data_IF_108615571931
#
_entry.id   IF_108615571931
#
_cell.length_a   1.000
_cell.length_b   1.000
_cell.length_c   1.000
_cell.angle_alpha   90.00
_cell.angle_beta   90.00
_cell.angle_gamma   90.00
#
_symmetry.space_group_name_H-M   'P 1'
#
loop_
_entity.id
_entity.type
_entity.pdbx_description
1 polymer ?
#
# COMPACT_ATOMS: atom_id res chain seq x y z
N UNK A 1 12.41 6.39 -11.09
CA UNK A 1 10.91 7.15 -11.31
C UNK A 1 10.56 6.93 -9.48
N UNK A 2 11.00 6.01 -8.28
CA UNK A 2 10.82 5.78 -7.10
C UNK A 2 11.29 7.12 -6.42
N UNK A 3 12.59 7.52 -6.70
CA UNK A 3 13.36 8.10 -5.91
C UNK A 3 13.05 9.75 -6.33
N UNK A 4 12.48 9.91 -7.42
CA UNK A 4 11.76 11.32 -8.08
C UNK A 4 10.49 11.06 -7.39
N UNK A 5 9.76 10.48 -6.94
CA UNK A 5 7.96 10.75 -6.33
C UNK A 5 8.78 10.72 -4.70
N UNK A 6 9.82 10.43 -4.28
CA UNK A 6 10.17 10.57 -3.08
C UNK A 6 10.60 11.98 -2.45
N UNK A 7 11.81 12.69 -4.20
CA UNK A 7 11.76 13.66 -4.10
C UNK A 7 10.82 14.95 -4.38
N UNK A 8 10.02 14.89 -5.06
CA UNK A 8 8.56 15.40 -4.76
C UNK A 8 8.02 15.80 -3.60
N UNK A 9 7.47 14.13 -2.99
CA UNK A 9 6.90 14.38 -1.54
C UNK A 9 8.15 15.28 -1.03
N UNK A 10 9.17 15.16 -1.04
CA UNK A 10 9.94 15.90 0.38
C UNK A 10 9.91 17.43 -0.20
N UNK A 11 10.05 18.01 -1.49
CA UNK A 11 9.05 19.11 -1.78
C UNK A 11 8.30 19.58 -1.36
N UNK A 12 7.25 18.51 -1.57
CA UNK A 12 5.68 19.25 -0.88
C UNK A 12 5.71 19.59 0.83
N UNK A 13 6.97 18.90 0.95
CA UNK A 13 6.96 19.14 2.92
C UNK A 13 6.36 17.64 3.89
N UNK A 14 6.10 16.94 2.62
CA UNK A 14 5.73 15.55 3.05
C UNK A 14 6.89 14.66 3.62
N UNK A 15 6.83 14.06 4.60
CA UNK A 15 7.92 13.94 5.44
C UNK A 15 8.06 11.99 5.63
N UNK A 16 8.94 11.59 5.69
CA UNK A 16 9.45 10.19 5.61
C UNK A 16 8.83 9.32 6.79
N UNK A 17 8.92 8.04 7.12
CA UNK A 17 9.32 7.14 5.56
C UNK A 17 8.45 6.89 4.80
N UNK A 18 9.01 6.40 3.61
CA UNK A 18 8.14 6.51 2.39
C UNK A 18 7.02 5.00 2.01
N UNK A 19 6.19 4.44 1.83
CA UNK A 19 5.69 3.07 1.04
C UNK A 19 5.58 3.23 -0.75
N UNK A 20 6.50 2.02 -0.83
CA UNK A 20 5.77 1.82 -2.76
C UNK A 20 5.19 0.91 -2.38
N UNK A 21 3.91 1.03 -2.76
CA UNK A 21 2.67 0.30 -2.99
C UNK A 21 2.57 -0.11 -4.91
N UNK A 22 2.97 -1.33 -5.22
CA UNK A 22 3.25 -1.68 -6.14
C UNK A 22 2.13 -2.71 -6.43
N UNK A 23 1.86 -3.08 -7.80
CA UNK A 23 0.93 -3.86 -8.65
C UNK A 23 1.49 -5.86 -8.42
N UNK A 24 0.95 -6.62 -8.33
CA UNK A 24 1.93 -7.57 -8.59
C UNK A 24 2.89 -8.30 -9.30
N UNK A 25 2.67 -7.89 -10.88
CA UNK A 25 3.95 -7.89 -11.67
C UNK A 25 4.88 -6.97 -11.63
N UNK A 26 4.32 -5.86 -11.02
CA UNK A 26 6.04 -5.22 -10.44
C UNK A 26 6.52 -5.04 -9.52
N UNK A 27 5.59 -5.67 -8.14
CA UNK A 27 6.14 -6.27 -7.38
C UNK A 27 7.19 -7.99 -7.63
N UNK A 28 6.95 -8.50 -8.80
CA UNK A 28 7.51 -10.01 -8.82
C UNK A 28 8.53 -9.68 -9.89
N UNK A 29 8.86 -8.41 -10.70
CA UNK A 29 10.07 -8.24 -11.49
C UNK A 29 11.06 -7.57 -10.22
N UNK A 30 10.46 -6.96 -9.22
CA UNK A 30 11.64 -6.19 -7.93
C UNK A 30 12.61 -7.44 -7.32
N UNK A 31 11.31 -8.31 -7.27
CA UNK A 31 11.95 -9.95 -6.32
C UNK A 31 12.75 -10.74 -7.23
N UNK A 32 12.62 -11.01 -8.77
CA UNK A 32 13.33 -11.58 -9.56
C UNK A 32 14.26 -11.15 -10.18
N UNK A 33 14.75 -9.27 -9.92
CA UNK A 33 16.05 -9.12 -10.53
C UNK A 33 16.86 -9.16 -9.38
N UNK A 34 16.26 -9.75 -8.12
CA UNK A 34 18.01 -10.06 -6.76
C UNK A 34 18.41 -11.01 -7.49
N UNK A 35 18.42 -11.96 -8.42
CA UNK A 35 18.67 -13.03 -8.67
C UNK A 35 20.28 -12.96 -9.32
N UNK A 36 20.71 -12.09 -9.40
CA UNK A 36 21.91 -11.88 -10.25
C UNK A 36 22.79 -11.00 -9.59
N UNK A 37 23.27 -11.61 -8.12
CA UNK A 37 24.40 -10.99 -7.27
C UNK A 37 24.84 -9.44 -7.51
N UNK A 38 23.80 -8.84 -7.22
CA UNK A 38 24.05 -7.13 -7.04
C UNK A 38 23.25 -6.71 -5.93
N UNK A 39 23.61 -5.88 -5.16
CA UNK A 39 23.00 -4.99 -4.24
C UNK A 39 20.82 -5.12 -4.31
N UNK A 40 20.09 -6.06 -3.46
CA UNK A 40 19.24 -6.41 -3.93
C UNK A 40 18.20 -4.67 -3.95
N UNK A 41 17.60 -5.02 -5.18
CA UNK A 41 16.88 -3.81 -5.77
C UNK A 41 15.47 -4.07 -5.19
N UNK A 42 14.99 -4.31 -3.85
CA UNK A 42 14.50 -4.58 -2.94
C UNK A 42 14.85 -3.69 -1.82
N UNK A 43 16.45 -3.67 -1.31
CA UNK A 43 16.89 -2.94 -0.62
C UNK A 43 17.41 -1.60 -0.78
N UNK A 44 17.56 -1.48 -2.48
CA UNK A 44 18.04 -0.10 -2.64
C UNK A 44 16.68 0.11 -2.27
N UNK A 45 15.48 0.08 -2.66
CA UNK A 45 14.27 0.43 -2.91
C UNK A 45 13.93 0.81 -1.80
N UNK A 46 14.25 0.24 -0.18
CA UNK A 46 14.03 0.87 0.82
C UNK A 46 14.60 1.24 1.28
N UNK A 47 16.30 1.68 1.05
CA UNK A 47 16.93 3.21 1.06
C UNK A 47 16.97 4.57 0.55
N UNK A 48 15.97 4.04 -0.43
CA UNK A 48 14.75 5.24 -1.34
C UNK A 48 13.88 5.77 -0.36
N UNK A 49 13.38 5.05 0.15
CA UNK A 49 11.74 5.14 1.02
C UNK A 49 12.65 5.50 2.45
N UNK A 50 13.69 5.73 2.71
CA UNK A 50 14.31 6.62 4.04
C UNK A 50 14.04 5.17 4.96
N UNK A 51 14.28 3.48 4.55
CA UNK A 51 13.62 2.97 5.79
C UNK A 51 12.43 2.45 5.46
N UNK A 52 11.84 2.63 4.76
CA UNK A 52 10.33 2.08 4.48
C UNK A 52 10.05 1.10 3.79
N UNK A 53 9.02 0.87 2.96
CA UNK A 53 8.33 -0.40 2.95
C UNK A 53 8.10 -0.57 1.37
N UNK A 54 8.39 -1.71 0.80
CA UNK A 54 7.33 -2.16 -0.77
C UNK A 54 5.96 -2.80 -0.40
N UNK A 55 5.36 -3.29 -0.94
CA UNK A 55 4.06 -3.39 -0.64
C UNK A 55 3.31 -4.38 -2.18
N UNK A 56 3.37 -5.61 -1.70
CA UNK A 56 2.59 -5.44 -3.45
C UNK A 56 1.40 -5.59 -3.11
N UNK A 57 0.67 -4.62 -4.08
CA UNK A 57 -0.96 -4.33 -3.90
C UNK A 57 -1.77 -5.04 -4.96
N UNK A 58 -2.52 -5.35 -4.42
CA UNK A 58 -3.21 -6.88 -5.68
C UNK A 58 -4.24 -5.46 -6.10
N UNK A 59 -4.59 -5.21 -5.14
CA UNK A 59 -5.73 -3.82 -6.13
C UNK A 59 -5.07 -2.70 -6.81
N UNK A 60 -3.68 -2.70 -6.89
CA UNK A 60 -3.12 -1.50 -7.57
C UNK A 60 -2.47 -1.87 -9.05
N UNK A 61 -3.05 -1.38 -10.02
CA UNK A 61 -2.59 -1.06 -11.64
C UNK A 61 -1.09 0.07 -11.43
N UNK A 62 0.26 -0.37 -11.42
CA UNK A 62 1.11 0.35 -11.41
C UNK A 62 1.64 0.26 -9.84
N UNK A 63 2.20 2.01 -9.59
CA UNK A 63 2.60 2.04 -8.44
C UNK A 63 2.20 3.47 -7.62
N UNK A 64 2.16 3.33 -6.29
CA UNK A 64 2.19 5.37 -5.80
C UNK A 64 3.06 4.78 -4.72
N UNK A 65 4.02 6.10 -4.47
CA UNK A 65 4.57 6.32 -3.71
C UNK A 65 3.76 7.17 -2.50
N UNK A 66 3.85 6.54 -1.31
CA UNK A 66 3.08 7.84 -0.37
C UNK A 66 4.10 8.19 1.11
N UNK A 67 3.99 8.97 1.41
CA UNK A 67 4.36 8.91 3.10
C UNK A 67 3.08 8.34 3.90
N UNK A 68 4.24 7.78 4.58
CA UNK A 68 3.62 7.40 6.12
C UNK A 68 3.52 7.80 7.11
N UNK A 69 3.89 9.05 7.27
CA UNK A 69 3.95 10.31 8.11
C UNK A 69 2.41 10.66 8.48
N UNK A 70 1.62 10.85 9.63
CA UNK A 70 0.91 11.82 10.14
C UNK A 70 -0.47 10.97 9.51
N UNK A 71 -1.15 11.57 9.40
CA UNK A 71 -2.69 11.00 9.33
C UNK A 71 -3.20 11.23 7.60
N UNK A 72 -2.39 10.91 6.88
CA UNK A 72 -2.67 11.45 5.34
C UNK A 72 -3.47 10.47 5.06
N UNK A 73 -3.95 9.83 5.55
CA UNK A 73 -4.50 8.49 4.70
C UNK A 73 -5.60 7.85 5.62
N UNK A 74 -6.62 8.25 6.01
CA UNK A 74 -7.29 7.64 7.08
C UNK A 74 -8.60 6.35 6.44
N UNK A 75 -8.00 5.57 7.38
CA UNK A 75 -9.19 4.67 7.36
C UNK A 75 -10.33 4.23 8.12
N UNK A 76 -11.46 4.33 8.34
CA UNK A 76 -12.33 4.73 9.51
C UNK A 76 -13.03 4.04 9.75
N UNK A 77 -13.26 2.88 11.08
CA UNK A 77 -14.13 1.73 10.91
C UNK A 77 -15.08 1.90 11.80
N UNK A 78 -16.19 2.21 11.17
CA UNK A 78 -17.74 2.18 12.35
C UNK A 78 -17.58 0.80 12.77
N UNK A 79 -17.52 -0.32 12.10
CA UNK A 79 -17.58 -2.21 12.75
C UNK A 79 -16.14 -2.53 11.85
N UNK A 80 -15.53 -3.13 12.25
CA UNK A 80 -14.39 -3.83 12.17
C UNK A 80 -14.54 -5.10 11.20
N UNK A 81 -14.21 -5.94 10.46
CA UNK A 81 -14.60 -7.05 9.99
C UNK A 81 -14.91 -8.23 10.81
N UNK A 82 -16.52 -8.30 10.60
CA UNK A 82 -17.21 -9.10 11.56
C UNK A 82 -18.33 -10.14 10.62
N UNK A 83 -18.37 -11.49 11.89
CA UNK A 83 -18.69 -12.62 11.25
C UNK A 83 -20.21 -12.49 11.55
N UNK A 84 -21.18 -12.58 11.12
CA UNK A 84 -22.63 -12.49 11.59
C UNK A 84 -23.52 -14.07 11.31
N UNK A 85 -24.65 -14.79 11.92
CA UNK A 85 -24.78 -15.54 11.92
C UNK A 85 -26.66 -15.24 10.83
N UNK A 86 -26.94 -15.74 9.66
CA UNK A 86 -28.09 -15.12 8.81
C UNK A 86 -29.12 -16.18 9.28
N UNK A 87 -29.09 -17.52 9.16
CA UNK A 87 -29.52 -18.68 9.29
C UNK A 87 -28.86 -20.09 9.22
N UNK A 88 -29.98 -21.16 9.68
CA UNK A 88 -29.29 -22.16 9.21
C UNK A 88 -30.50 -23.28 8.50
N UNK A 89 -30.10 -24.50 7.96
CA UNK A 89 -30.91 -25.94 6.99
C UNK A 89 -30.13 -27.04 8.43
N UNK A 90 -30.95 -28.22 7.56
CA UNK A 90 -30.26 -29.75 8.67
C UNK A 90 -29.01 -29.91 8.03
N UNK A 91 -28.60 -29.39 6.70
CA UNK A 91 -27.34 -29.67 6.39
C UNK A 91 -25.89 -28.62 6.69
N UNK A 92 -26.50 -27.26 6.69
CA UNK A 92 -25.87 -26.18 6.40
C UNK A 92 -26.10 -24.73 7.46
N UNK A 93 -25.18 -24.17 7.80
CA UNK A 93 -24.82 -22.92 8.32
C UNK A 93 -24.62 -21.78 7.69
N UNK A 94 -25.81 -20.74 7.38
CA UNK A 94 -25.67 -19.59 6.35
C UNK A 94 -24.76 -18.17 7.40
N UNK A 95 -23.70 -18.04 7.27
CA UNK A 95 -22.89 -16.96 7.95
C UNK A 95 -22.77 -15.74 6.85
N UNK A 96 -22.34 -14.57 7.66
CA UNK A 96 -21.82 -13.35 6.47
C UNK A 96 -21.17 -12.65 7.30
N UNK A 97 -20.45 -12.34 6.07
CA UNK A 97 -19.55 -10.89 6.45
C UNK A 97 -19.76 -9.31 6.53
N UNK A 98 -19.71 -8.40 7.45
CA UNK A 98 -19.94 -7.55 7.99
C UNK A 98 -18.92 -6.66 8.34
N UNK A 99 -18.85 -5.09 7.60
CA UNK A 99 -17.68 -4.44 7.71
C UNK A 99 -18.36 -3.27 7.28
N UNK A 100 -18.36 -1.85 8.59
CA UNK A 100 -18.73 -0.90 8.15
C UNK A 100 -16.89 0.55 8.29
N UNK A 101 -17.24 0.87 6.91
CA UNK A 101 -15.78 1.77 7.40
C UNK A 101 -16.00 2.61 5.81
N UNK A 102 -15.64 3.57 6.27
CA UNK A 102 -15.32 4.83 5.32
C UNK A 102 -13.58 5.36 5.05
N UNK A 103 -13.24 5.49 3.84
CA UNK A 103 -11.88 5.90 3.25
C UNK A 103 -11.37 7.44 3.31
N UNK A 104 -10.69 8.27 3.63
CA UNK A 104 -10.87 9.82 3.71
C UNK A 104 -8.97 10.11 3.28
N UNK A 105 -8.65 10.94 2.23
CA UNK A 105 -7.61 11.45 1.79
C UNK A 105 -7.94 12.80 2.40
N UNK A 106 -6.80 13.14 3.56
CA UNK A 106 -6.79 14.38 4.36
C UNK A 106 -5.53 14.95 3.86
N UNK A 107 -4.85 14.40 2.95
CA UNK A 107 -3.19 15.74 2.54
C UNK A 107 -3.09 14.72 0.99
N UNK A 108 -3.85 15.25 0.25
CA UNK A 108 -3.42 14.89 -1.46
C UNK A 108 -2.18 14.57 -2.20
N UNK A 109 -1.16 15.29 -1.43
CA UNK A 109 0.13 15.94 -1.67
C UNK A 109 1.01 14.18 -0.64
N UNK A 110 0.51 14.27 -0.06
CA UNK A 110 0.89 12.84 0.65
C UNK A 110 1.34 11.66 -0.17
N UNK A 111 0.91 11.86 -1.56
CA UNK A 111 1.42 10.54 -2.77
C UNK A 111 1.39 11.22 -3.73
N UNK A 112 2.12 10.13 -4.23
CA UNK A 112 2.72 9.90 -6.17
C UNK A 112 2.60 8.94 -6.95
N UNK A 113 1.37 9.19 -7.73
CA UNK A 113 1.27 8.19 -8.86
C UNK A 113 2.17 7.92 -9.81
N UNK A 114 2.72 6.41 -9.87
CA UNK A 114 3.64 6.07 -10.94
C UNK A 114 3.39 5.15 -11.98
N UNK A 115 3.15 6.45 -12.86
CA UNK A 115 2.33 5.96 -14.43
C UNK A 115 3.60 5.31 -15.04
N UNK A 116 3.49 4.12 -15.91
CA UNK A 116 4.69 3.88 -16.75
C UNK A 116 4.34 5.09 -18.09
#
# INVERSE_FOLDING_TARGET
MVARAVDTLRQAGMKGPYALAIGPEGYTRIVESTEHGGLLVLDHLRRILDGGKVVRALGVRGAVVASLSGDNFVLELGQDLSVGYSHHDRESVSLYVEESFSFRVTEPDAAVVLTD
#
